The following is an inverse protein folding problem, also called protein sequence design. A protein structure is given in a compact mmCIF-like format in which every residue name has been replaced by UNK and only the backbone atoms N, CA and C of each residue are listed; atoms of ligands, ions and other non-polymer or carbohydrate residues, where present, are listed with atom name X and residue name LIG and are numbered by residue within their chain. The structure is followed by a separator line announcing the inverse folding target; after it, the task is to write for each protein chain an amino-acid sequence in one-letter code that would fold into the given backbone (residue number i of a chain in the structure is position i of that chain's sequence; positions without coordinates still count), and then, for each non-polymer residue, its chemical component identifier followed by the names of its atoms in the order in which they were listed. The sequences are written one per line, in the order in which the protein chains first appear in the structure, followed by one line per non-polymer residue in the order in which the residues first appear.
data_IF_396365822390
#
_entry.id   IF_396365822390
#
_cell.length_a   1.000
_cell.length_b   1.000
_cell.length_c   1.000
_cell.angle_alpha   90.00
_cell.angle_beta   90.00
_cell.angle_gamma   90.00
#
_symmetry.space_group_name_H-M   'P 1'
#
loop_
_entity.id
_entity.type
_entity.pdbx_description
1 polymer ?
#
# COMPACT_ATOMS: atom_id res chain seq x y z
N UNK A 1 23.00 -21.25 53.94
CA UNK A 1 23.80 -20.94 52.99
C UNK A 1 23.08 -20.53 51.97
N UNK A 2 23.00 -18.69 51.95
CA UNK A 2 21.94 -18.14 51.09
C UNK A 2 22.71 -17.89 49.70
N UNK A 3 22.89 -18.36 48.71
CA UNK A 3 23.14 -17.72 47.11
C UNK A 3 22.59 -16.77 46.24
N UNK A 4 22.47 -15.64 46.01
CA UNK A 4 22.10 -14.30 45.50
C UNK A 4 22.51 -14.75 44.45
N UNK A 5 21.97 -14.90 43.23
CA UNK A 5 22.61 -14.61 41.75
C UNK A 5 22.26 -12.85 41.64
N UNK A 6 23.30 -12.12 40.78
CA UNK A 6 23.32 -11.30 40.69
C UNK A 6 23.56 -10.78 38.92
N UNK A 7 22.95 -11.41 38.42
CA UNK A 7 22.82 -10.12 36.92
C UNK A 7 21.51 -10.46 35.99
N UNK A 8 21.45 -9.06 35.54
CA UNK A 8 20.05 -8.32 34.71
C UNK A 8 20.16 -8.65 33.36
N UNK A 9 18.69 -8.91 33.16
CA UNK A 9 18.64 -8.12 31.78
C UNK A 9 16.87 -8.34 31.66
N UNK A 10 16.36 -7.37 32.40
CA UNK A 10 14.75 -6.74 31.79
C UNK A 10 14.76 -5.39 30.64
N UNK A 11 14.53 -6.20 29.23
CA UNK A 11 14.45 -5.30 28.24
C UNK A 11 12.60 -5.06 28.46
N UNK A 12 12.75 -3.99 29.18
CA UNK A 12 11.30 -3.30 28.89
C UNK A 12 11.10 -2.81 27.37
N UNK A 13 9.95 -3.25 26.88
CA UNK A 13 9.44 -2.92 25.68
C UNK A 13 8.03 -2.09 26.39
N UNK A 14 8.22 -1.35 26.92
CA UNK A 14 7.20 0.28 27.15
C UNK A 14 6.03 0.64 25.81
N UNK A 15 4.80 -0.24 25.51
CA UNK A 15 4.05 0.39 24.67
C UNK A 15 3.49 0.87 25.12
N UNK A 16 3.65 2.44 24.93
CA UNK A 16 3.07 3.31 25.50
C UNK A 16 2.10 4.21 24.75
N UNK A 17 0.91 3.70 24.68
CA UNK A 17 -0.23 4.79 24.09
C UNK A 17 -0.93 5.82 24.83
N UNK A 18 -0.32 6.80 24.72
CA UNK A 18 -0.72 8.23 24.55
C UNK A 18 -0.42 9.37 23.87
N UNK A 19 -1.34 10.47 23.33
CA UNK A 19 -1.23 11.31 22.52
C UNK A 19 -1.29 11.59 21.18
N UNK A 20 -2.80 11.48 20.87
CA UNK A 20 -3.03 12.21 18.99
C UNK A 20 -2.72 13.73 19.49
N UNK A 21 -1.45 14.13 18.81
CA UNK A 21 -1.33 15.58 18.27
C UNK A 21 -1.50 15.43 16.69
N UNK A 22 -2.17 16.42 16.26
CA UNK A 22 -2.33 16.47 14.76
C UNK A 22 -0.81 16.53 14.01
N UNK A 23 -0.37 15.54 13.96
CA UNK A 23 0.93 14.85 13.36
C UNK A 23 0.88 14.77 11.62
N UNK A 24 1.60 15.70 10.97
CA UNK A 24 1.48 15.80 9.52
C UNK A 24 1.32 14.50 9.32
N UNK A 25 -0.02 13.74 8.79
CA UNK A 25 0.26 11.99 8.69
C UNK A 25 1.01 11.70 7.49
N UNK A 26 2.17 10.99 7.60
CA UNK A 26 3.30 10.00 6.44
C UNK A 26 1.77 9.27 5.80
N UNK A 27 2.15 9.43 4.81
CA UNK A 27 1.69 8.62 3.72
C UNK A 27 1.59 7.29 3.97
N UNK A 28 0.00 6.28 3.78
CA UNK A 28 -0.04 5.01 4.59
C UNK A 28 1.16 4.61 3.88
N UNK A 29 1.94 3.59 4.53
CA UNK A 29 2.99 2.47 4.63
C UNK A 29 1.93 1.11 4.45
N UNK A 30 3.04 -0.12 3.96
CA UNK A 30 2.89 -1.04 4.09
C UNK A 30 3.58 -1.47 5.23
N UNK A 31 2.67 -2.65 6.15
CA UNK A 31 3.83 -2.66 7.35
C UNK A 31 4.53 -3.99 6.76
N UNK A 32 6.09 -3.72 7.20
CA UNK A 32 7.02 -4.56 6.99
C UNK A 32 6.82 -5.94 7.54
N UNK A 33 6.28 -6.11 8.34
CA UNK A 33 6.06 -7.25 9.12
C UNK A 33 5.15 -8.17 7.88
N UNK A 34 3.94 -7.31 7.01
CA UNK A 34 3.37 -8.09 6.27
C UNK A 34 3.65 -8.85 5.43
N UNK A 35 4.81 -7.38 4.46
CA UNK A 35 5.78 -7.91 3.23
C UNK A 35 6.15 -8.73 3.63
N UNK A 36 6.77 -9.11 4.62
CA UNK A 36 7.79 -10.13 5.05
C UNK A 36 6.67 -11.79 4.91
N UNK A 37 5.59 -11.82 5.57
CA UNK A 37 4.64 -12.64 5.41
C UNK A 37 4.13 -13.11 4.12
N UNK A 38 4.36 -11.91 3.14
CA UNK A 38 4.35 -12.24 1.72
C UNK A 38 4.94 -12.96 1.45
N UNK A 39 6.13 -12.54 0.86
CA UNK A 39 7.63 -12.90 0.52
C UNK A 39 7.28 -14.77 0.95
N UNK A 40 7.19 -15.01 2.01
CA UNK A 40 7.37 -16.27 2.83
C UNK A 40 6.27 -17.28 2.49
N UNK A 41 5.08 -16.48 1.64
CA UNK A 41 4.25 -17.41 1.67
C UNK A 41 4.60 -18.76 0.48
N UNK A 42 4.99 -18.45 -0.59
CA UNK A 42 6.06 -19.17 -1.45
C UNK A 42 7.07 -19.85 -1.07
N UNK A 43 7.86 -19.24 -0.29
CA UNK A 43 9.73 -19.32 -0.05
C UNK A 43 9.57 -19.45 1.74
N UNK A 44 9.15 -20.22 2.33
CA UNK A 44 8.48 -20.45 3.91
C UNK A 44 10.05 -20.31 4.42
N UNK A 45 11.13 -21.12 3.54
CA UNK A 45 12.46 -21.54 4.67
C UNK A 45 13.58 -20.00 3.68
N UNK A 46 12.82 -19.16 3.19
CA UNK A 46 13.74 -18.31 2.39
C UNK A 46 13.78 -16.87 3.48
N UNK A 47 15.15 -16.77 3.92
CA UNK A 47 15.94 -15.59 4.80
C UNK A 47 15.64 -14.19 3.80
N UNK A 48 15.00 -13.08 4.06
CA UNK A 48 15.32 -11.83 3.41
C UNK A 48 16.00 -10.97 4.92
N UNK A 49 16.73 -9.66 4.11
CA UNK A 49 17.35 -9.21 5.00
C UNK A 49 15.87 -7.66 5.27
N UNK A 50 16.40 -6.64 6.39
CA UNK A 50 15.75 -5.90 6.37
C UNK A 50 15.52 -4.77 5.27
N UNK A 51 16.23 -4.58 4.52
CA UNK A 51 16.40 -3.90 3.29
C UNK A 51 15.94 -4.21 2.38
N UNK A 52 15.71 -5.32 1.99
CA UNK A 52 14.99 -6.28 1.41
C UNK A 52 13.71 -6.20 1.30
N UNK A 53 13.25 -6.18 2.68
CA UNK A 53 11.36 -6.28 3.43
C UNK A 53 10.84 -4.51 3.02
N UNK A 54 12.08 -3.86 3.68
CA UNK A 54 11.65 -2.16 3.33
C UNK A 54 11.49 -2.14 2.04
N UNK A 55 12.35 -2.45 0.91
CA UNK A 55 12.25 -2.20 -0.66
C UNK A 55 10.94 -2.93 -1.28
N UNK A 56 10.73 -4.32 -0.69
CA UNK A 56 9.56 -4.52 -0.97
C UNK A 56 8.54 -4.26 -0.92
N UNK A 57 8.53 -3.64 0.69
CA UNK A 57 6.86 -3.19 1.21
C UNK A 57 7.15 -1.11 0.06
N UNK A 58 7.87 -0.69 -0.18
CA UNK A 58 7.59 0.10 -1.30
C UNK A 58 7.65 -0.17 -2.49
N UNK A 59 8.01 -1.28 -3.19
CA UNK A 59 7.36 -1.66 -4.31
C UNK A 59 6.42 -1.57 -4.29
N UNK A 60 5.68 -2.18 -3.45
CA UNK A 60 4.24 -2.81 -3.32
C UNK A 60 3.05 -1.32 -3.24
N UNK A 61 3.75 -0.48 -2.46
CA UNK A 61 2.98 0.59 -2.16
C UNK A 61 3.23 1.77 -3.47
N UNK A 62 4.18 1.62 -4.17
CA UNK A 62 4.27 2.36 -5.61
C UNK A 62 3.18 2.02 -6.62
N UNK A 63 3.41 -0.01 -6.29
CA UNK A 63 2.50 -0.23 -7.81
C UNK A 63 1.32 -0.13 -7.00
N UNK A 64 0.67 -0.46 -5.74
CA UNK A 64 -0.95 0.48 -5.31
C UNK A 64 -1.18 1.50 -6.03
N UNK A 65 -0.29 2.72 -6.04
CA UNK A 65 -0.83 3.97 -6.27
C UNK A 65 -0.21 3.65 -7.92
N UNK A 66 -0.07 3.31 -8.95
CA UNK A 66 0.68 3.23 -10.04
C UNK A 66 -0.94 2.57 -10.60
N UNK A 67 -0.97 1.03 -10.27
CA UNK A 67 -3.02 0.68 -10.37
C UNK A 67 -3.86 1.63 -10.19
N UNK A 68 -3.71 2.69 -9.31
CA UNK A 68 -4.92 3.31 -8.84
C UNK A 68 -4.75 4.72 -9.69
N UNK A 69 -3.69 4.95 -9.97
CA UNK A 69 -3.23 5.87 -11.22
C UNK A 69 -3.96 5.78 -12.47
N UNK A 70 -3.37 4.48 -13.02
CA UNK A 70 -4.21 4.04 -14.55
C UNK A 70 -5.61 3.61 -14.40
N UNK A 71 -6.15 3.17 -13.49
CA UNK A 71 -7.28 2.89 -13.10
C UNK A 71 -8.62 3.95 -13.36
N UNK A 72 -8.06 5.43 -12.73
CA UNK A 72 -8.31 6.44 -12.55
C UNK A 72 -8.71 7.10 -14.22
N UNK A 73 -7.54 7.28 -14.96
CA UNK A 73 -7.46 7.71 -16.09
C UNK A 73 -8.30 6.82 -16.91
N UNK A 74 -8.35 5.57 -17.08
CA UNK A 74 -9.18 4.42 -18.05
C UNK A 74 -11.19 4.94 -17.36
N UNK A 75 -11.43 5.43 -15.98
CA UNK A 75 -12.50 5.57 -15.19
C UNK A 75 -12.98 6.80 -16.46
N UNK A 76 -12.01 8.00 -16.01
CA UNK A 76 -11.81 9.76 -16.93
C UNK A 76 -12.37 9.12 -18.18
N UNK A 77 -11.63 8.39 -19.10
CA UNK A 77 -11.68 8.06 -20.75
C UNK A 77 -13.27 6.74 -20.97
N UNK A 78 -13.73 6.35 -19.89
CA UNK A 78 -15.16 6.10 -20.03
C UNK A 78 -16.25 6.92 -19.92
N UNK A 79 -16.20 7.74 -18.75
CA UNK A 79 -17.25 8.82 -18.78
C UNK A 79 -17.12 10.05 -19.95
N UNK A 80 -16.03 10.10 -20.62
CA UNK A 80 -16.43 11.05 -22.16
C UNK A 80 -16.94 10.71 -23.13
N UNK A 81 -16.66 9.08 -23.21
CA UNK A 81 -17.54 8.57 -24.67
C UNK A 81 -18.89 8.48 -24.09
N UNK A 82 -19.42 8.23 -23.35
CA UNK A 82 -20.74 8.31 -22.20
C UNK A 82 -21.31 10.21 -22.54
N UNK A 83 -20.55 11.06 -22.13
CA UNK A 83 -20.96 12.19 -22.09
C UNK A 83 -20.94 13.35 -23.37
N UNK A 84 -20.50 12.56 -24.82
CA UNK A 84 -20.62 12.99 -25.87
C UNK A 84 -22.00 12.81 -26.58
N UNK A 85 -22.74 12.17 -25.56
CA UNK A 85 -24.18 12.65 -26.28
C UNK A 85 -25.19 13.50 -25.97
N UNK A 86 -24.81 13.72 -24.44
CA UNK A 86 -25.45 14.83 -23.51
C UNK A 86 -24.83 16.47 -23.38
N UNK A 87 -25.18 17.42 -24.21
CA UNK A 87 -24.85 18.61 -24.52
C UNK A 87 -25.54 19.49 -22.96
N UNK A 88 -25.52 19.21 -21.72
CA UNK A 88 -25.90 20.39 -20.84
C UNK A 88 -25.63 19.69 -19.25
N UNK A 89 -24.88 21.00 -18.84
CA UNK A 89 -25.29 21.02 -17.72
C UNK A 89 -23.38 21.23 -16.66
N UNK A 90 -23.03 22.80 -16.35
CA UNK A 90 -22.17 23.10 -15.17
C UNK A 90 -21.13 21.77 -14.59
N UNK A 91 -20.02 21.93 -15.33
CA UNK A 91 -18.60 22.16 -14.15
C UNK A 91 -18.55 21.34 -12.87
N UNK A 92 -19.57 20.80 -12.52
CA UNK A 92 -19.23 19.92 -11.39
C UNK A 92 -18.25 19.00 -11.70
N UNK A 93 -17.25 19.13 -10.49
CA UNK A 93 -16.01 18.19 -10.94
C UNK A 93 -16.21 16.90 -10.75
N UNK A 94 -17.24 16.37 -11.47
CA UNK A 94 -17.49 14.71 -11.00
C UNK A 94 -16.19 13.95 -11.15
N UNK A 95 -16.47 13.71 -9.44
CA UNK A 95 -14.81 12.44 -8.88
C UNK A 95 -15.54 11.39 -9.98
N UNK A 96 -14.70 11.00 -10.54
CA UNK A 96 -15.00 9.45 -11.81
C UNK A 96 -15.11 8.84 -10.55
N UNK A 97 -15.74 7.55 -10.38
CA UNK A 97 -15.86 6.27 -9.37
C UNK A 97 -14.46 5.40 -10.15
N UNK A 98 -13.61 4.80 -9.55
CA UNK A 98 -12.98 3.12 -9.98
C UNK A 98 -13.39 2.19 -9.97
N UNK A 99 -13.89 1.34 -10.83
CA UNK A 99 -14.91 0.09 -10.97
C UNK A 99 -13.83 -0.84 -11.21
N UNK A 100 -14.13 -2.13 -11.04
CA UNK A 100 -13.32 -3.25 -10.79
C UNK A 100 -12.49 -3.49 -12.46
N UNK A 101 -13.32 -3.20 -13.30
CA UNK A 101 -13.39 -2.81 -14.91
C UNK A 101 -12.64 -2.29 -15.37
N UNK A 102 -12.49 -1.13 -14.75
CA UNK A 102 -11.16 -0.02 -14.76
C UNK A 102 -9.28 -0.71 -14.73
N UNK A 103 -9.84 -1.25 -13.76
CA UNK A 103 -8.70 -2.25 -13.03
C UNK A 103 -8.64 -3.71 -14.15
N UNK A 104 -9.25 -4.06 -14.83
CA UNK A 104 -8.94 -5.03 -15.19
C UNK A 104 -8.51 -4.97 -16.24
N UNK A 105 -8.84 -3.78 -17.08
CA UNK A 105 -8.22 -3.23 -18.30
C UNK A 105 -6.90 -2.68 -18.09
N UNK A 106 -6.25 -2.10 -17.46
CA UNK A 106 -5.07 -1.64 -16.84
C UNK A 106 -3.89 -2.72 -16.36
N UNK A 107 -4.31 -4.17 -16.56
CA UNK A 107 -3.79 -5.15 -15.85
C UNK A 107 -2.87 -5.88 -16.20
N UNK A 108 -2.91 -5.99 -17.55
CA UNK A 108 -1.79 -6.73 -18.85
C UNK A 108 -1.00 -5.90 -18.58
N UNK A 109 -0.98 -4.13 -19.06
CA UNK A 109 -0.51 -3.32 -19.29
C UNK A 109 0.80 -3.09 -17.90
N UNK A 110 0.34 -2.89 -17.07
CA UNK A 110 0.39 -3.22 -15.22
C UNK A 110 1.68 -3.95 -14.98
N UNK A 111 1.08 -5.46 -15.43
CA UNK A 111 2.07 -6.72 -15.39
C UNK A 111 3.21 -6.34 -16.21
N UNK A 112 3.29 -6.73 -17.56
CA UNK A 112 4.30 -6.07 -18.22
C UNK A 112 5.71 -4.92 -18.12
N UNK A 113 5.30 -4.15 -17.24
CA UNK A 113 5.88 -3.26 -16.89
C UNK A 113 6.66 -3.95 -15.69
N UNK A 114 6.53 -4.63 -15.19
CA UNK A 114 7.42 -5.66 -13.61
C UNK A 114 7.62 -6.57 -14.21
N UNK A 115 8.05 -7.28 -15.76
CA UNK A 115 7.99 -8.48 -16.29
C UNK A 115 9.73 -8.24 -16.46
#
# INVERSE_FOLDING_TARGET
MAVTNPYSRQTSTTSTTTATTASASSPPSISASLTRQLLQLHHPNQRFTNDAIMASSELLRLLIIEARRRAAIEAECESEVYMGQSQNSDNDMRRVEIRAEHVAKIAAELLMDLS
#
